data_IF_277589532975
#
_entry.id   IF_277589532975
#
_cell.length_a   1.000
_cell.length_b   1.000
_cell.length_c   1.000
_cell.angle_alpha   90.00
_cell.angle_beta   90.00
_cell.angle_gamma   90.00
#
_symmetry.space_group_name_H-M   'P 1'
#
loop_
_entity.id
_entity.type
_entity.pdbx_description
1 polymer ?
#
# COMPACT_ATOMS: atom_id res chain seq x y z
N UNK A 1 -12.25 6.82 -16.44
CA UNK A 1 -10.98 8.06 -16.19
C UNK A 1 -9.86 7.24 -15.94
N UNK A 2 -8.85 7.23 -17.00
CA UNK A 2 -7.42 6.54 -16.16
C UNK A 2 -6.96 6.70 -15.19
N UNK A 3 -6.84 6.09 -13.86
CA UNK A 3 -6.50 6.35 -12.39
C UNK A 3 -4.86 6.17 -12.22
N UNK A 4 -4.53 7.34 -11.91
CA UNK A 4 -3.17 6.72 -11.47
C UNK A 4 -2.89 5.60 -10.60
N UNK A 5 -1.82 4.88 -11.24
CA UNK A 5 -1.38 4.09 -10.55
C UNK A 5 -0.11 3.44 -9.95
N UNK A 6 -0.12 3.52 -8.41
CA UNK A 6 0.67 3.54 -7.79
C UNK A 6 0.96 2.16 -7.19
N UNK A 7 2.30 1.81 -6.39
CA UNK A 7 3.30 0.74 -6.07
C UNK A 7 3.95 1.10 -5.24
N UNK A 8 3.22 0.93 -3.89
CA UNK A 8 4.63 1.38 -2.35
C UNK A 8 5.37 -0.04 -2.06
N UNK A 9 6.82 0.50 -2.37
CA UNK A 9 7.85 -0.77 -1.95
C UNK A 9 8.18 -0.90 -0.83
N UNK A 10 8.09 -1.94 -0.25
CA UNK A 10 9.54 -1.86 1.31
C UNK A 10 9.95 -3.26 1.13
N UNK A 11 10.86 -3.62 2.00
CA UNK A 11 11.32 -5.42 2.02
C UNK A 11 10.16 -6.45 2.50
N UNK A 12 9.49 -6.22 3.57
CA UNK A 12 9.00 -7.45 3.87
C UNK A 12 7.60 -7.26 3.80
N UNK A 13 6.93 -5.90 3.04
CA UNK A 13 5.10 -5.86 2.75
C UNK A 13 4.22 -5.89 3.76
N UNK A 14 5.01 -5.31 4.99
CA UNK A 14 4.10 -5.94 6.61
C UNK A 14 3.87 -4.48 7.34
N UNK A 15 4.69 -3.10 7.21
CA UNK A 15 4.33 -2.23 7.64
C UNK A 15 4.23 -0.98 7.19
N UNK A 16 5.01 -0.12 6.74
CA UNK A 16 5.63 1.45 5.83
C UNK A 16 4.66 1.32 4.71
N UNK A 17 4.66 0.10 3.75
CA UNK A 17 3.83 -0.26 2.49
C UNK A 17 2.71 -0.51 2.76
N UNK A 18 1.88 -0.99 3.55
CA UNK A 18 0.70 -1.37 4.08
C UNK A 18 -0.09 -0.23 4.62
N UNK A 19 0.56 0.71 5.40
CA UNK A 19 0.08 1.99 6.23
C UNK A 19 -0.30 2.48 4.98
N UNK A 20 0.83 3.08 3.67
CA UNK A 20 1.00 3.47 2.66
C UNK A 20 -0.32 3.44 1.48
N UNK A 21 -0.90 1.93 1.32
CA UNK A 21 -1.54 2.02 0.63
C UNK A 21 -2.63 2.03 1.49
N UNK A 22 -3.07 1.95 2.76
CA UNK A 22 -4.39 2.15 3.57
C UNK A 22 -4.34 3.84 3.25
N UNK A 23 -4.09 4.39 3.81
CA UNK A 23 -3.76 5.98 3.76
C UNK A 23 -3.93 6.39 2.28
N UNK A 24 -3.58 5.74 1.27
CA UNK A 24 -3.88 6.70 0.02
C UNK A 24 -5.50 5.81 -0.73
N UNK A 25 -5.75 4.57 0.02
CA UNK A 25 -7.02 3.93 -0.38
C UNK A 25 -7.89 5.23 0.58
N UNK A 26 -7.94 5.59 1.10
CA UNK A 26 -8.57 5.99 2.52
C UNK A 26 -9.10 7.89 1.83
N UNK A 27 -8.24 8.43 1.46
CA UNK A 27 -7.42 9.82 1.09
C UNK A 27 -7.80 10.10 -0.58
N UNK A 28 -7.76 9.30 -1.27
CA UNK A 28 -7.24 9.45 -2.61
C UNK A 28 -8.03 8.34 -3.64
N UNK A 29 -9.05 7.27 -3.20
CA UNK A 29 -9.84 5.90 -4.06
C UNK A 29 -10.33 6.27 -5.15
N UNK A 30 -10.67 7.27 -5.67
CA UNK A 30 -11.32 8.21 -7.03
C UNK A 30 -10.30 7.96 -7.81
N UNK A 31 -8.94 8.77 -7.41
CA UNK A 31 -8.31 9.15 -8.65
C UNK A 31 -6.97 8.23 -8.96
N UNK A 32 -7.01 7.38 -7.67
CA UNK A 32 -5.63 6.38 -7.32
C UNK A 32 -6.02 5.23 -7.19
N UNK A 33 -5.36 4.30 -8.19
CA UNK A 33 -5.59 2.67 -7.54
C UNK A 33 -3.90 2.44 -7.54
N UNK A 34 -4.39 1.87 -6.26
CA UNK A 34 -3.36 2.19 -5.42
C UNK A 34 -2.99 -0.03 -4.60
N UNK A 35 -1.32 -0.10 -4.82
CA UNK A 35 -0.90 -1.24 -4.21
C UNK A 35 0.31 -1.28 -3.66
N UNK A 36 0.51 -2.05 -2.71
CA UNK A 36 1.88 -2.27 -1.88
C UNK A 36 2.48 -3.73 -2.25
N UNK A 37 3.95 -3.94 -2.17
CA UNK A 37 4.87 -5.08 -2.10
C UNK A 37 5.95 -5.13 -1.60
N UNK A 38 6.52 -6.03 -1.41
CA UNK A 38 7.88 -6.47 -0.86
C UNK A 38 8.93 -7.33 -1.36
N UNK A 39 9.94 -7.29 -1.33
CA UNK A 39 11.33 -8.32 -1.81
C UNK A 39 10.95 -9.67 -0.98
N UNK A 40 10.42 -9.61 0.07
CA UNK A 40 9.67 -10.93 1.10
C UNK A 40 8.45 -10.57 1.52
N UNK A 41 7.70 -11.68 1.82
CA UNK A 41 6.46 -11.73 2.43
C UNK A 41 6.79 -12.13 3.91
N UNK A 42 6.44 -11.05 4.59
CA UNK A 42 6.13 -11.16 5.89
C UNK A 42 4.78 -10.91 6.14
N UNK A 43 4.10 -11.60 6.94
CA UNK A 43 2.55 -11.19 7.70
C UNK A 43 2.72 -9.68 7.65
N UNK A 44 0.67 -9.09 7.52
CA UNK A 44 1.14 -7.96 7.95
C UNK A 44 1.27 -8.25 9.27
N UNK A 45 1.63 -6.68 9.75
CA UNK A 45 2.49 -5.85 11.05
C UNK A 45 0.99 -5.16 11.69
N UNK A 46 0.55 -6.17 13.03
CA UNK A 46 -0.52 -6.43 13.80
C UNK A 46 -0.84 -4.30 13.97
N UNK A 47 0.17 -3.62 14.05
CA UNK A 47 -0.16 -2.28 14.53
C UNK A 47 0.15 -1.54 13.22
N UNK A 48 -0.15 -1.96 11.98
CA UNK A 48 -0.16 -1.15 10.41
C UNK A 48 -0.99 -0.38 10.16
N UNK A 49 -2.35 -1.61 10.30
CA UNK A 49 -3.54 -0.85 9.62
C UNK A 49 -4.55 -1.29 10.77
#
# INVERSE_FOLDING_TARGET
MNKLKILFLCTGNSCRSQMAEGWTRHLKSNQIDVWSAGIETHGLNQYAV
#
